data_IF_477952603744
#
_entry.id   IF_477952603744
#
_cell.length_a   1.000
_cell.length_b   1.000
_cell.length_c   1.000
_cell.angle_alpha   90.00
_cell.angle_beta   90.00
_cell.angle_gamma   90.00
#
_symmetry.space_group_name_H-M   'P 1'
#
loop_
_entity.id
_entity.type
_entity.pdbx_description
1 polymer ?
#
# COMPACT_ATOMS: atom_id res chain seq x y z
N UNK A 1 -0.63 -0.40 -39.54
CA UNK A 1 0.19 0.00 -39.30
C UNK A 1 0.07 0.05 -37.62
N UNK A 2 -0.16 -1.11 -36.66
CA UNK A 2 -0.19 -0.30 -35.50
C UNK A 2 1.30 0.20 -35.17
N UNK A 3 0.79 1.46 -34.76
CA UNK A 3 2.32 2.24 -34.14
C UNK A 3 2.56 1.26 -32.63
N UNK A 4 3.42 0.53 -32.79
CA UNK A 4 4.68 -0.21 -31.28
C UNK A 4 4.49 1.10 -30.52
N UNK A 5 4.25 1.58 -29.39
CA UNK A 5 4.38 2.48 -28.23
C UNK A 5 6.07 2.02 -28.12
N UNK A 6 7.08 3.09 -28.06
CA UNK A 6 8.33 3.18 -28.17
C UNK A 6 8.70 3.07 -26.69
N UNK A 7 8.15 3.18 -25.43
CA UNK A 7 8.13 2.98 -24.56
C UNK A 7 8.16 1.24 -23.77
N UNK A 8 9.11 0.95 -24.50
CA UNK A 8 9.07 -0.46 -23.77
C UNK A 8 10.23 -1.09 -23.14
N UNK A 9 11.41 -0.73 -23.02
CA UNK A 9 12.37 -1.34 -22.30
C UNK A 9 13.14 -1.01 -20.91
N UNK A 10 12.22 -1.72 -20.12
CA UNK A 10 12.33 -1.93 -18.28
C UNK A 10 12.88 -0.84 -17.54
N UNK A 11 11.91 -0.59 -16.79
CA UNK A 11 12.61 0.72 -15.64
C UNK A 11 11.69 -0.25 -14.33
N UNK A 12 12.08 -0.74 -13.79
CA UNK A 12 12.19 -0.91 -12.21
C UNK A 12 12.80 0.40 -11.17
N UNK A 13 12.91 1.87 -11.52
CA UNK A 13 13.41 2.61 -11.01
C UNK A 13 14.69 2.88 -10.83
N UNK A 14 15.54 3.40 -11.84
CA UNK A 14 16.96 4.39 -11.47
C UNK A 14 16.58 5.84 -11.41
N UNK A 15 17.93 6.27 -10.59
CA UNK A 15 17.70 7.92 -10.76
C UNK A 15 19.34 8.22 -10.65
N UNK A 16 19.40 8.95 -11.38
CA UNK A 16 20.94 9.98 -11.39
C UNK A 16 20.82 11.17 -10.80
N UNK A 17 19.50 11.69 -11.29
CA UNK A 17 19.12 13.36 -10.73
C UNK A 17 18.24 13.17 -9.95
N UNK A 18 17.50 14.35 -9.35
CA UNK A 18 16.91 14.67 -8.78
C UNK A 18 16.53 16.00 -8.16
N UNK A 19 15.91 17.00 -8.07
CA UNK A 19 15.04 17.94 -7.79
C UNK A 19 14.87 18.33 -6.42
N UNK A 20 15.07 19.36 -5.67
CA UNK A 20 14.88 20.30 -4.84
C UNK A 20 13.08 20.46 -4.61
N UNK A 21 12.67 19.31 -3.99
CA UNK A 21 11.28 19.47 -3.67
C UNK A 21 11.13 20.04 -1.93
N UNK A 22 9.69 20.71 -1.73
CA UNK A 22 9.12 20.78 -0.33
C UNK A 22 8.99 19.09 -0.09
N UNK A 23 10.11 18.88 1.31
CA UNK A 23 9.33 17.55 1.80
C UNK A 23 8.56 17.79 2.71
N UNK A 24 6.95 16.89 2.51
CA UNK A 24 6.00 17.08 3.42
C UNK A 24 6.35 16.19 4.66
N UNK A 25 6.49 17.01 5.64
CA UNK A 25 6.27 16.77 7.24
C UNK A 25 5.09 17.35 7.45
N UNK A 26 4.38 16.63 8.43
CA UNK A 26 3.05 17.10 8.51
C UNK A 26 2.92 18.32 10.11
N UNK A 27 4.15 18.72 10.35
CA UNK A 27 4.46 19.06 11.71
C UNK A 27 5.48 20.38 11.99
N UNK A 28 6.41 20.54 11.00
CA UNK A 28 7.43 21.53 10.39
C UNK A 28 7.59 22.09 9.57
N UNK A 29 8.37 23.51 9.40
CA UNK A 29 8.58 24.20 8.39
C UNK A 29 8.56 23.57 7.28
N UNK A 30 8.40 24.18 5.55
CA UNK A 30 9.19 23.97 4.26
C UNK A 30 10.17 23.67 4.60
N UNK A 31 10.92 22.54 4.79
CA UNK A 31 12.24 22.01 4.47
C UNK A 31 12.40 21.49 2.70
N UNK A 32 13.13 22.10 2.24
CA UNK A 32 13.45 21.22 0.87
C UNK A 32 14.36 19.99 1.17
N UNK A 33 14.11 18.87 0.20
CA UNK A 33 14.66 18.02 0.01
C UNK A 33 14.88 17.60 -1.20
N UNK A 34 16.27 16.63 -1.41
CA UNK A 34 16.89 16.28 -3.08
C UNK A 34 15.61 14.89 -3.14
N UNK A 35 14.83 15.05 -4.19
CA UNK A 35 14.12 14.21 -4.59
C UNK A 35 14.66 13.50 -5.83
N UNK A 36 14.94 12.37 -5.92
CA UNK A 36 15.30 11.70 -7.31
C UNK A 36 13.81 11.39 -7.77
N UNK A 37 14.20 11.60 -9.26
CA UNK A 37 12.83 10.79 -10.35
C UNK A 37 13.48 9.88 -10.70
N UNK A 38 12.69 8.97 -11.95
CA UNK A 38 13.05 8.31 -12.81
C UNK A 38 13.23 9.06 -14.14
N UNK A 39 14.44 8.72 -14.39
CA UNK A 39 14.62 9.63 -16.02
C UNK A 39 13.59 8.81 -16.82
N UNK A 40 13.38 7.48 -16.89
CA UNK A 40 12.50 7.19 -17.88
C UNK A 40 11.06 6.94 -17.73
N UNK A 41 10.52 6.98 -16.53
CA UNK A 41 9.28 7.23 -16.00
C UNK A 41 9.14 8.61 -15.68
N UNK A 42 9.66 9.20 -15.05
CA UNK A 42 9.17 10.49 -14.61
C UNK A 42 8.62 10.36 -12.96
N UNK A 43 8.31 8.98 -12.56
CA UNK A 43 7.98 9.21 -11.21
C UNK A 43 8.77 9.74 -10.41
N UNK A 44 8.80 10.24 -9.01
CA UNK A 44 9.50 11.10 -8.09
C UNK A 44 9.46 9.67 -7.10
N UNK A 45 10.77 9.72 -6.06
CA UNK A 45 10.76 8.70 -5.51
C UNK A 45 10.23 9.60 -4.10
N UNK A 46 9.38 8.63 -3.38
CA UNK A 46 9.23 8.94 -1.93
C UNK A 46 10.13 8.96 -0.82
N UNK A 47 11.03 10.13 -0.64
CA UNK A 47 12.33 10.68 0.17
C UNK A 47 11.33 11.03 1.79
N UNK A 48 10.50 10.70 2.05
CA UNK A 48 9.16 11.02 2.96
C UNK A 48 9.43 9.91 3.81
N UNK A 49 8.96 10.52 5.00
CA UNK A 49 8.70 9.84 6.22
C UNK A 49 7.87 8.88 6.33
N UNK A 50 6.65 9.07 5.77
CA UNK A 50 5.53 8.27 5.34
C UNK A 50 5.64 7.15 4.04
N UNK A 51 7.17 5.88 4.81
CA UNK A 51 7.29 5.24 3.73
C UNK A 51 6.31 3.83 3.36
N UNK A 52 6.05 3.76 2.70
CA UNK A 52 5.22 2.17 1.77
C UNK A 52 6.20 0.79 2.84
N UNK A 53 5.04 -0.26 2.50
CA UNK A 53 5.45 -1.25 3.06
C UNK A 53 5.31 -2.37 1.55
N UNK A 54 6.00 -3.48 2.17
CA UNK A 54 6.08 -4.58 1.06
C UNK A 54 4.44 -5.25 1.41
N UNK A 55 3.88 -5.65 -0.21
CA UNK A 55 2.77 -6.73 0.26
C UNK A 55 2.85 -7.48 1.41
N UNK A 56 3.84 -7.86 1.58
CA UNK A 56 4.00 -9.30 2.95
C UNK A 56 3.64 -8.65 4.32
N UNK A 57 4.02 -6.97 4.43
CA UNK A 57 3.41 -6.82 5.63
C UNK A 57 1.95 -6.25 5.97
N UNK A 58 1.30 -6.13 4.59
CA UNK A 58 0.17 -6.83 4.67
C UNK A 58 -0.72 -7.61 4.89
N UNK A 59 0.04 -8.52 4.06
CA UNK A 59 -0.15 -9.81 4.40
C UNK A 59 -0.40 -10.73 6.11
N UNK A 60 0.41 -9.95 6.79
CA UNK A 60 0.95 -10.01 8.17
C UNK A 60 -0.03 -9.64 8.70
N UNK A 61 -0.46 -8.27 8.46
CA UNK A 61 -1.74 -7.93 9.40
C UNK A 61 -2.84 -8.18 8.91
N UNK A 62 -3.06 -8.68 7.97
CA UNK A 62 -4.23 -9.73 7.35
C UNK A 62 -4.06 -10.47 8.32
N UNK A 63 -2.98 -11.40 8.54
CA UNK A 63 -2.96 -13.06 9.27
C UNK A 63 -3.23 -12.48 10.46
N UNK A 64 -2.71 -11.19 11.74
CA UNK A 64 -3.08 -10.80 13.17
C UNK A 64 -4.52 -10.12 12.89
N UNK A 65 -5.65 -9.66 12.07
CA UNK A 65 -6.80 -9.61 12.20
C UNK A 65 -7.48 -11.01 11.76
N UNK A 66 -7.14 -11.61 11.13
CA UNK A 66 -8.01 -13.24 11.35
C UNK A 66 -8.19 -13.70 12.10
N UNK A 67 -6.92 -13.74 13.35
CA UNK A 67 -6.36 -14.39 14.58
C UNK A 67 -7.49 -13.44 15.37
N UNK A 68 -7.67 -12.39 15.49
CA UNK A 68 -8.10 -11.33 15.97
C UNK A 68 -9.46 -12.00 15.92
N UNK A 69 -10.33 -11.91 14.82
CA UNK A 69 -11.44 -12.31 14.68
C UNK A 69 -11.77 -13.83 14.77
N UNK A 70 -10.85 -14.30 14.80
CA UNK A 70 -11.32 -16.02 15.66
C UNK A 70 -11.44 -16.14 16.95
N UNK A 71 -10.69 -15.05 17.64
CA UNK A 71 -10.90 -14.96 19.23
C UNK A 71 -11.75 -14.75 20.00
N UNK A 72 -12.54 -13.36 19.61
CA UNK A 72 -13.78 -12.60 19.85
C UNK A 72 -14.79 -13.56 19.50
N UNK A 73 -14.99 -13.97 18.41
CA UNK A 73 -16.61 -14.81 18.02
C UNK A 73 -16.63 -16.32 18.30
N UNK A 74 -16.07 -16.50 19.47
CA UNK A 74 -15.93 -17.94 19.75
C UNK A 74 -17.57 -18.19 20.46
N UNK A 75 -18.35 -16.69 20.71
CA UNK A 75 -20.10 -17.00 21.10
C UNK A 75 -21.16 -16.93 20.20
N UNK A 76 -20.72 -16.75 18.34
CA UNK A 76 -21.58 -16.76 17.72
C UNK A 76 -21.18 -16.42 16.65
N UNK A 77 -20.18 -17.18 15.82
CA UNK A 77 -19.17 -17.45 14.75
C UNK A 77 -19.36 -16.59 13.55
N UNK A 78 -19.62 -15.74 13.51
CA UNK A 78 -20.36 -14.41 12.58
C UNK A 78 -19.13 -13.90 12.14
N UNK A 79 -18.07 -13.39 12.65
CA UNK A 79 -17.18 -12.41 12.11
C UNK A 79 -15.98 -13.30 11.71
N UNK A 80 -15.69 -14.25 11.45
CA UNK A 80 -14.18 -15.13 11.24
C UNK A 80 -13.96 -14.50 9.66
N UNK A 81 -12.95 -14.25 9.62
CA UNK A 81 -12.09 -14.34 7.93
C UNK A 81 -12.21 -15.59 7.11
N UNK A 82 -12.76 -16.01 6.36
CA UNK A 82 -12.18 -17.01 5.95
C UNK A 82 -11.23 -17.50 5.16
N UNK A 83 -10.84 -18.62 5.04
CA UNK A 83 -9.72 -18.56 3.99
C UNK A 83 -9.98 -17.67 2.55
N UNK A 84 -11.47 -18.12 2.00
CA UNK A 84 -11.33 -17.82 0.55
C UNK A 84 -11.41 -16.11 0.38
N UNK A 85 -11.55 -15.53 1.76
CA UNK A 85 -11.59 -14.29 1.61
C UNK A 85 -10.12 -13.72 1.90
N UNK A 86 -9.46 -14.18 2.70
CA UNK A 86 -8.19 -14.20 2.75
C UNK A 86 -7.51 -14.36 1.39
N UNK A 87 -7.48 -14.94 0.40
CA UNK A 87 -6.91 -15.69 -0.93
C UNK A 87 -7.61 -14.55 -1.88
N UNK A 88 -9.07 -14.11 -1.58
CA UNK A 88 -9.54 -13.07 -2.97
C UNK A 88 -9.19 -11.72 -2.49
N UNK A 89 -8.81 -11.32 -0.87
CA UNK A 89 -7.90 -9.60 -0.27
C UNK A 89 -6.28 -9.88 -1.05
N UNK A 90 -5.57 -10.88 -0.83
CA UNK A 90 -4.12 -11.11 -1.12
C UNK A 90 -4.04 -10.74 -2.78
N UNK A 91 -5.12 -11.68 -3.13
CA UNK A 91 -4.47 -11.55 -4.78
C UNK A 91 -5.23 -9.85 -5.27
N UNK A 92 -6.03 -9.67 -4.68
CA UNK A 92 -6.62 -7.99 -5.20
C UNK A 92 -5.47 -7.33 -4.62
N UNK A 93 -4.85 -7.48 -3.91
CA UNK A 93 -3.62 -6.62 -3.11
C UNK A 93 -2.46 -6.91 -3.95
N UNK A 94 -2.31 -7.55 -4.49
CA UNK A 94 -0.96 -8.54 -5.74
C UNK A 94 -1.37 -7.60 -7.22
N UNK A 95 -2.84 -7.56 -7.47
CA UNK A 95 -3.28 -7.18 -8.67
C UNK A 95 -2.77 -5.22 -8.22
N UNK A 96 -3.21 -4.71 -7.63
CA UNK A 96 -3.09 -3.09 -7.04
C UNK A 96 -1.52 -2.50 -7.12
N UNK A 97 -1.02 -2.03 -7.86
CA UNK A 97 0.05 -1.00 -8.17
C UNK A 97 0.60 -0.83 -6.92
N UNK A 98 -0.35 -0.19 -5.76
CA UNK A 98 0.43 0.77 -4.77
C UNK A 98 1.16 -0.29 -3.67
N UNK A 99 0.91 -1.59 -3.92
CA UNK A 99 1.59 -2.84 -3.07
C UNK A 99 3.01 -3.49 -3.54
N UNK A 100 3.21 -3.31 -4.79
CA UNK A 100 4.01 -3.72 -5.74
C UNK A 100 5.20 -2.54 -6.16
N UNK A 101 4.66 -1.38 -6.39
CA UNK A 101 5.85 -0.36 -7.14
C UNK A 101 5.77 0.44 -5.50
N UNK A 102 6.75 0.16 -5.14
CA UNK A 102 7.13 0.99 -3.69
C UNK A 102 8.14 3.13 -3.90
N UNK A 103 8.23 3.24 -4.98
CA UNK A 103 9.71 4.04 -5.44
C UNK A 103 8.78 5.23 -5.43
N UNK A 104 7.26 5.70 -5.61
CA UNK A 104 6.74 6.95 -5.31
C UNK A 104 5.67 6.85 -4.38
N UNK A 105 5.40 5.92 -3.92
CA UNK A 105 4.07 5.36 -3.20
C UNK A 105 4.18 5.81 -1.86
N UNK A 106 3.29 6.44 -1.22
CA UNK A 106 3.11 6.63 0.39
C UNK A 106 2.18 5.59 1.32
N UNK A 107 2.87 5.34 2.50
CA UNK A 107 2.02 4.30 3.08
C UNK A 107 1.22 4.75 3.44
N UNK A 108 0.44 6.15 3.74
CA UNK A 108 -0.79 6.25 3.92
C UNK A 108 -1.88 5.77 2.66
N UNK A 109 -1.54 5.95 1.03
CA UNK A 109 -2.01 5.28 0.05
C UNK A 109 -2.30 3.68 0.10
N UNK A 110 -1.50 3.41 0.74
CA UNK A 110 -1.65 1.86 0.86
C UNK A 110 -2.23 1.42 2.16
N UNK A 111 -2.37 2.13 3.23
CA UNK A 111 -3.12 1.80 4.59
C UNK A 111 -4.44 2.03 3.72
N UNK A 112 -5.07 3.16 3.27
CA UNK A 112 -6.47 3.43 2.75
C UNK A 112 -6.71 2.15 1.85
N UNK A 113 -5.57 1.85 0.80
CA UNK A 113 -5.92 1.06 -0.14
C UNK A 113 -6.49 -0.40 0.37
N UNK A 114 -5.34 -0.90 1.91
CA UNK A 114 -5.71 -1.71 2.32
C UNK A 114 -7.25 -1.93 3.04
N UNK A 115 -7.36 -1.01 3.55
CA UNK A 115 -8.80 -0.81 4.15
C UNK A 115 -10.03 -0.89 3.29
N UNK A 116 -9.28 -0.04 1.88
CA UNK A 116 -10.51 -0.02 1.19
C UNK A 116 -11.38 -1.30 0.60
N UNK A 117 -10.21 -2.13 0.39
CA UNK A 117 -9.89 -4.00 -0.30
C UNK A 117 -10.88 -4.73 0.60
N UNK A 118 -10.02 -4.37 1.87
CA UNK A 118 -10.71 -5.40 3.40
C UNK A 118 -11.99 -5.55 3.32
N UNK A 119 -12.44 -3.93 3.67
CA UNK A 119 -14.66 -3.61 3.62
C UNK A 119 -14.93 -4.25 1.87
N UNK A 120 -14.67 -4.34 1.05
CA UNK A 120 -15.55 -4.59 -0.23
C UNK A 120 -15.52 -6.47 0.15
N UNK A 121 -14.98 -7.01 1.00
CA UNK A 121 -14.92 -8.45 1.62
C UNK A 121 -15.43 -8.46 3.21
N UNK A 122 -15.47 -7.68 3.41
CA UNK A 122 -16.05 -7.56 5.05
C UNK A 122 -16.70 -6.22 5.19
N UNK A 123 -17.56 -5.65 4.80
CA UNK A 123 -18.34 -4.50 4.86
C UNK A 123 -18.97 -4.47 6.46
N UNK A 124 -18.99 -5.42 7.01
CA UNK A 124 -19.19 -5.60 8.56
C UNK A 124 -18.41 -5.10 9.41
N UNK A 125 -16.84 -5.40 9.33
CA UNK A 125 -15.60 -4.65 10.04
C UNK A 125 -15.96 -3.39 10.29
N UNK A 126 -16.01 -2.73 11.42
CA UNK A 126 -15.38 -1.68 11.63
C UNK A 126 -14.10 -1.08 11.03
N UNK A 127 -14.34 0.38 10.77
CA UNK A 127 -12.97 0.81 10.27
C UNK A 127 -11.57 0.78 10.96
N UNK A 128 -12.32 1.31 12.54
CA UNK A 128 -11.25 1.61 13.40
C UNK A 128 -10.80 0.31 14.07
N UNK A 129 -11.17 -1.00 13.89
CA UNK A 129 -10.86 -2.33 13.94
C UNK A 129 -9.33 -2.79 12.62
N UNK A 130 -10.12 -2.36 11.55
CA UNK A 130 -8.85 -2.18 10.86
C UNK A 130 -7.52 -1.82 10.95
N UNK A 131 -8.01 -0.38 11.25
CA UNK A 131 -7.07 0.57 11.12
C UNK A 131 -5.83 0.20 12.93
N UNK A 132 -6.45 -0.25 13.71
CA UNK A 132 -5.63 -0.69 14.89
C UNK A 132 -4.55 -1.66 14.35
N UNK A 133 -4.61 -2.68 13.75
CA UNK A 133 -3.82 -3.20 13.17
C UNK A 133 -2.90 -2.96 12.27
N UNK A 134 -2.96 -1.57 11.79
CA UNK A 134 -1.91 -0.67 10.82
C UNK A 134 -1.09 -0.28 11.79
N UNK A 135 -0.95 0.20 12.93
CA UNK A 135 -0.19 0.99 13.71
C UNK A 135 0.88 0.12 14.43
#
# INVERSE_FOLDING_TARGET
MEEKDPDDKDCPHMSNDGDWLPLLRRDTELTLSLHPYCENCGLVRNVGPDRPRKLGYYVDKLSELENYLKNEDSKKGKNKLTEVHKRLIVKEMEEEKVFNDLYGVLASTQEEKFVEILKKYRPDLEECVIRYYLE
#
